data_IF_254105589883
#
_entry.id   IF_254105589883
#
_cell.length_a   1.000
_cell.length_b   1.000
_cell.length_c   1.000
_cell.angle_alpha   90.00
_cell.angle_beta   90.00
_cell.angle_gamma   90.00
#
_symmetry.space_group_name_H-M   'P 1'
#
loop_
_entity.id
_entity.type
_entity.pdbx_description
1 polymer ?
#
# COMPACT_ATOMS: atom_id res chain seq x y z
N UNK A 1 -0.75 -70.89 -7.51
CA UNK A 1 -1.48 -69.68 -7.31
C UNK A 1 -0.65 -68.90 -6.44
N UNK A 2 -0.02 -67.37 -6.91
CA UNK A 2 0.26 -66.43 -6.49
C UNK A 2 -0.69 -65.64 -5.85
N UNK A 3 -0.72 -64.69 -4.74
CA UNK A 3 -1.93 -63.94 -4.53
C UNK A 3 -0.93 -62.72 -4.75
N UNK A 4 -1.57 -61.52 -5.74
CA UNK A 4 -1.50 -60.61 -5.81
C UNK A 4 -1.62 -59.23 -4.99
N UNK A 5 -0.56 -58.53 -4.14
CA UNK A 5 -0.90 -57.87 -3.30
C UNK A 5 -1.32 -56.78 -4.18
N UNK A 6 -2.74 -55.88 -3.75
CA UNK A 6 -2.64 -54.57 -4.24
C UNK A 6 -2.38 -54.11 -3.44
N UNK A 7 -1.30 -52.66 -3.55
CA UNK A 7 -1.36 -51.66 -2.51
C UNK A 7 -1.98 -50.79 -3.43
N UNK A 8 -2.98 -50.14 -2.18
CA UNK A 8 -3.89 -49.16 -2.19
C UNK A 8 -2.66 -48.02 -1.98
N UNK A 9 -2.58 -46.74 -2.72
CA UNK A 9 -2.06 -45.51 -2.56
C UNK A 9 -3.09 -44.66 -2.05
N UNK A 10 -3.09 -44.35 -0.91
CA UNK A 10 -4.25 -43.58 -0.31
C UNK A 10 -3.53 -42.01 -0.62
N UNK A 11 -3.62 -41.72 -1.48
CA UNK A 11 -3.70 -39.93 -2.27
C UNK A 11 -4.32 -39.28 -1.19
N UNK A 12 -3.71 -39.04 0.03
CA UNK A 12 -3.74 -37.48 1.05
C UNK A 12 -3.66 -36.00 -0.01
N UNK A 13 -5.35 -35.83 -0.93
CA UNK A 13 -4.85 -34.35 -1.24
C UNK A 13 -4.77 -33.76 -0.08
N UNK A 14 -3.94 -32.94 0.28
CA UNK A 14 -3.79 -31.94 1.18
C UNK A 14 -4.43 -30.67 0.26
N UNK A 15 -6.06 -30.48 0.92
CA UNK A 15 -6.28 -28.85 0.01
C UNK A 15 -6.23 -27.80 0.78
N UNK A 16 -4.91 -27.58 0.48
CA UNK A 16 -4.56 -26.41 1.69
C UNK A 16 -6.18 -24.94 0.94
N UNK A 17 -6.98 -24.94 1.67
CA UNK A 17 -7.90 -23.73 1.71
C UNK A 17 -7.40 -22.52 0.62
N UNK A 18 -6.73 -21.98 -0.15
CA UNK A 18 -6.76 -20.89 -0.83
C UNK A 18 -7.91 -20.34 -0.20
N UNK A 19 -7.12 -19.30 0.78
CA UNK A 19 -8.10 -17.80 1.35
C UNK A 19 -8.70 -17.03 0.41
N UNK A 20 -9.51 -16.83 -0.11
CA UNK A 20 -10.15 -15.95 -1.51
C UNK A 20 -10.31 -14.43 -0.86
N UNK A 21 -10.03 -13.28 -1.04
CA UNK A 21 -9.95 -12.03 -0.87
C UNK A 21 -11.45 -11.44 -1.23
N UNK A 22 -12.31 -10.57 -0.73
CA UNK A 22 -13.40 -10.34 -0.42
C UNK A 22 -13.47 -8.76 -1.50
N UNK A 23 -14.77 -8.68 -1.94
CA UNK A 23 -14.78 -7.51 -2.82
C UNK A 23 -14.84 -6.38 -1.58
N UNK A 24 -14.18 -4.76 -1.81
CA UNK A 24 -14.01 -4.06 -1.52
C UNK A 24 -15.39 -3.46 -1.12
N UNK A 25 -16.19 -3.24 -0.09
CA UNK A 25 -17.38 -2.71 0.49
C UNK A 25 -17.55 -1.73 0.34
N UNK A 26 -17.12 -0.32 0.22
CA UNK A 26 -16.67 0.75 -0.36
C UNK A 26 -15.35 1.01 -1.68
N UNK A 27 -15.82 1.22 -2.95
CA UNK A 27 -15.17 1.35 -3.63
C UNK A 27 -14.70 2.61 -4.22
N UNK A 28 -15.41 3.60 -3.46
CA UNK A 28 -14.22 4.98 -3.20
C UNK A 28 -13.24 5.26 -2.05
N UNK A 29 -13.02 4.05 -1.04
CA UNK A 29 -12.06 4.50 -0.18
C UNK A 29 -11.17 3.23 -0.68
N UNK A 30 -10.20 3.44 -1.12
CA UNK A 30 -8.98 2.41 -1.55
C UNK A 30 -7.60 1.99 -1.24
N UNK A 31 -7.08 1.37 -0.91
CA UNK A 31 -5.82 1.19 -0.20
C UNK A 31 -5.23 0.52 -1.40
N UNK A 32 -3.61 1.08 -1.32
CA UNK A 32 -2.73 0.48 -1.43
C UNK A 32 -1.56 0.17 -0.66
N UNK A 33 -0.57 -0.93 -1.43
CA UNK A 33 0.58 -1.01 -0.13
C UNK A 33 1.75 -0.46 -1.15
N UNK A 34 2.65 0.10 -1.14
CA UNK A 34 3.54 0.58 -1.37
C UNK A 34 5.18 0.37 -0.58
N UNK A 35 5.97 0.58 -1.56
CA UNK A 35 7.86 1.12 -0.95
C UNK A 35 8.83 2.19 -2.01
N UNK A 36 9.37 2.69 -1.26
CA UNK A 36 10.73 3.09 -2.31
C UNK A 36 11.53 2.43 -1.60
N UNK A 37 12.97 2.04 -2.72
CA UNK A 37 13.87 1.83 -2.53
C UNK A 37 14.99 2.25 -3.33
N UNK A 38 16.03 3.24 -2.65
CA UNK A 38 16.76 3.32 -3.14
C UNK A 38 18.65 2.36 -2.54
N UNK A 39 19.32 2.22 -3.61
CA UNK A 39 20.46 1.48 -3.73
C UNK A 39 20.58 0.27 -2.76
N UNK A 40 19.43 -0.06 -2.66
CA UNK A 40 19.05 -1.15 -1.81
C UNK A 40 18.32 -1.11 -0.51
N UNK A 41 18.42 0.32 -0.10
CA UNK A 41 17.59 0.68 1.35
C UNK A 41 16.62 0.79 1.09
N UNK A 42 15.61 0.76 1.86
CA UNK A 42 14.24 1.20 1.84
C UNK A 42 13.56 2.56 2.90
N UNK A 43 13.32 3.41 2.14
CA UNK A 43 13.16 4.68 2.53
C UNK A 43 11.90 4.21 3.80
N UNK A 44 11.78 4.86 4.97
CA UNK A 44 10.91 4.31 5.82
C UNK A 44 10.07 6.11 5.97
N UNK A 45 9.08 5.77 5.76
CA UNK A 45 7.69 6.69 5.76
C UNK A 45 6.78 6.69 7.44
N UNK A 46 7.50 6.15 7.76
CA UNK A 46 6.37 5.54 9.30
C UNK A 46 6.78 6.67 10.05
N UNK A 47 7.56 7.80 9.88
CA UNK A 47 7.89 9.16 10.99
C UNK A 47 6.63 10.13 11.04
N UNK A 48 6.15 10.14 11.98
CA UNK A 48 5.12 11.58 12.34
C UNK A 48 5.23 12.73 11.17
N UNK A 49 5.94 12.79 10.57
CA UNK A 49 6.21 13.92 9.35
C UNK A 49 5.26 13.43 8.20
N UNK A 50 5.13 12.05 8.10
CA UNK A 50 4.46 11.64 7.09
C UNK A 50 3.14 11.57 7.24
N UNK A 51 2.19 11.10 8.68
CA UNK A 51 0.86 10.59 8.84
C UNK A 51 -0.21 12.15 8.75
N UNK A 52 -1.14 12.34 8.43
CA UNK A 52 -1.58 12.69 8.31
C UNK A 52 -2.49 12.66 9.80
N UNK A 53 -3.03 13.62 11.19
CA UNK A 53 -3.30 13.86 12.11
C UNK A 53 -4.25 13.10 11.97
N UNK A 54 -5.35 13.25 10.75
CA UNK A 54 -6.65 12.10 10.86
C UNK A 54 -6.98 10.50 11.23
N UNK A 55 -6.37 10.28 12.52
CA UNK A 55 -6.41 9.41 13.27
C UNK A 55 -8.17 9.09 14.31
N UNK A 56 -7.99 7.76 14.44
CA UNK A 56 -8.99 7.13 14.76
C UNK A 56 -9.66 7.23 15.74
N UNK A 57 -9.02 8.50 16.52
CA UNK A 57 -9.96 8.52 17.94
C UNK A 57 -10.69 10.29 17.51
N UNK A 58 -11.92 10.52 17.60
CA UNK A 58 -12.85 11.31 18.43
C UNK A 58 -12.58 12.38 19.09
N UNK A 59 -11.76 12.07 19.84
CA UNK A 59 -11.21 12.76 21.46
C UNK A 59 -9.47 13.19 21.23
N UNK A 60 -8.90 12.90 20.18
CA UNK A 60 -7.83 13.73 19.50
C UNK A 60 -8.21 15.16 18.84
N UNK A 61 -8.06 15.95 18.96
CA UNK A 61 -8.01 17.19 18.38
C UNK A 61 -7.09 17.46 17.30
N UNK A 62 -7.13 16.69 16.24
CA UNK A 62 -6.28 17.05 15.06
C UNK A 62 -6.40 18.29 14.44
N UNK A 63 -5.06 19.45 14.99
CA UNK A 63 -5.18 20.71 14.45
C UNK A 63 -5.76 20.62 12.86
N UNK A 64 -6.70 21.36 12.69
CA UNK A 64 -6.40 21.38 11.28
C UNK A 64 -5.27 21.92 10.36
N UNK A 65 -3.99 22.38 11.04
CA UNK A 65 -2.70 22.42 10.36
C UNK A 65 -1.74 20.96 10.17
N UNK A 66 -2.59 19.94 10.84
CA UNK A 66 -1.68 18.39 10.56
C UNK A 66 -2.39 17.28 9.61
N UNK A 67 -2.63 18.54 8.53
CA UNK A 67 -3.37 17.41 7.63
C UNK A 67 -2.60 17.64 5.90
N UNK A 68 -2.13 16.37 5.83
CA UNK A 68 -1.15 16.62 4.78
C UNK A 68 -2.25 16.78 3.54
N UNK A 69 -3.24 15.58 3.20
CA UNK A 69 -4.65 15.56 2.27
C UNK A 69 -5.37 15.41 2.87
N UNK A 70 -6.45 15.80 2.93
CA UNK A 70 -7.62 15.07 3.67
C UNK A 70 -8.54 13.61 3.07
N UNK A 71 -7.41 13.61 1.86
CA UNK A 71 -8.44 12.20 0.85
C UNK A 71 -6.98 11.28 0.35
N UNK A 72 -6.25 11.49 0.79
CA UNK A 72 -4.76 10.58 0.52
C UNK A 72 -3.72 10.93 1.41
N UNK A 73 -3.54 10.02 2.11
CA UNK A 73 -2.57 10.19 3.54
C UNK A 73 -2.11 8.79 4.72
N UNK A 74 -1.16 8.99 4.96
CA UNK A 74 -0.10 8.17 6.07
C UNK A 74 -1.29 8.32 7.44
N UNK A 75 -1.22 7.07 7.82
CA UNK A 75 -1.46 7.69 9.55
C UNK A 75 -1.16 6.07 10.53
N UNK A 76 -1.11 6.46 11.83
CA UNK A 76 -0.99 5.20 12.79
C UNK A 76 0.50 4.77 12.60
N UNK A 77 1.15 5.29 11.97
CA UNK A 77 3.14 4.93 11.90
C UNK A 77 3.17 4.15 10.68
N UNK A 78 1.86 4.09 10.06
CA UNK A 78 2.32 2.92 8.79
C UNK A 78 2.42 3.99 7.56
N UNK A 79 4.28 3.48 7.53
CA UNK A 79 4.51 4.03 6.37
C UNK A 79 4.23 3.38 5.42
N UNK A 80 3.71 2.23 4.68
CA UNK A 80 3.70 1.68 3.40
C UNK A 80 2.16 1.01 3.03
N UNK A 81 0.82 1.95 3.62
CA UNK A 81 -0.10 1.77 2.93
C UNK A 81 -1.22 3.34 3.20
N UNK A 82 -1.46 2.91 1.67
CA UNK A 82 -1.59 4.59 0.77
C UNK A 82 -3.29 4.27 1.43
N UNK A 83 -3.85 5.39 2.27
CA UNK A 83 -5.23 5.88 2.52
C UNK A 83 -6.27 6.44 1.41
N UNK A 84 -7.17 6.17 0.69
CA UNK A 84 -7.88 6.79 -0.53
C UNK A 84 -8.93 6.94 -0.53
N UNK A 85 -9.26 8.30 0.12
CA UNK A 85 -10.74 8.78 0.54
C UNK A 85 -11.64 9.21 -0.66
N UNK A 86 -11.16 8.99 -2.16
CA UNK A 86 -11.12 9.26 -3.22
C UNK A 86 -10.88 8.36 -4.50
N UNK A 87 -11.97 8.16 -5.69
CA UNK A 87 -11.33 7.77 -6.73
C UNK A 87 -10.53 8.83 -7.86
N UNK A 88 -9.76 7.86 -8.26
CA UNK A 88 -9.22 8.71 -9.25
C UNK A 88 -7.62 9.62 -9.05
N UNK A 89 -7.52 8.88 -7.92
CA UNK A 89 -5.86 9.95 -6.93
C UNK A 89 -5.15 9.03 -8.16
N UNK A 90 -4.06 9.22 -7.71
CA UNK A 90 -2.82 9.23 -8.74
C UNK A 90 -1.34 9.02 -7.56
N UNK A 91 -0.35 7.97 -7.83
CA UNK A 91 0.46 8.03 -6.93
C UNK A 91 1.50 8.97 -6.97
N UNK A 92 1.79 10.37 -7.79
CA UNK A 92 2.02 11.40 -7.73
C UNK A 92 1.17 11.95 -6.71
N UNK A 93 0.04 12.37 -6.94
CA UNK A 93 -1.23 13.09 -5.75
C UNK A 93 -0.27 12.29 -4.29
N UNK A 94 -0.24 11.20 -4.26
CA UNK A 94 0.04 10.78 -2.76
C UNK A 94 1.32 11.18 -2.46
N UNK A 95 2.45 11.27 -3.55
CA UNK A 95 3.62 11.83 -3.03
C UNK A 95 3.52 13.05 -2.54
N UNK A 96 2.91 13.96 -3.47
CA UNK A 96 2.76 15.26 -3.40
C UNK A 96 1.97 15.63 -1.68
N UNK A 97 1.45 15.15 -1.65
CA UNK A 97 0.21 14.82 -0.10
C UNK A 97 1.41 15.09 1.18
N UNK A 98 2.49 14.29 1.07
CA UNK A 98 3.06 13.67 1.88
C UNK A 98 5.14 14.60 1.50
N UNK A 99 4.93 16.00 1.07
CA UNK A 99 5.47 16.53 0.24
C UNK A 99 7.09 15.90 -0.36
N UNK A 100 6.69 14.60 -0.55
CA UNK A 100 7.33 13.81 -1.23
C UNK A 100 7.67 14.47 -2.92
N UNK A 101 8.92 14.91 -3.41
CA UNK A 101 9.02 14.77 -4.81
C UNK A 101 9.94 13.51 -5.28
N UNK A 102 10.03 13.41 -6.72
CA UNK A 102 11.30 12.63 -7.38
C UNK A 102 11.60 13.45 -8.51
N UNK A 103 12.95 12.95 -9.14
CA UNK A 103 13.30 13.42 -10.27
C UNK A 103 13.92 11.59 -10.75
N UNK A 104 14.41 11.70 -11.68
CA UNK A 104 14.74 10.36 -12.61
C UNK A 104 15.88 9.74 -11.48
N UNK A 105 16.32 9.62 -10.51
CA UNK A 105 17.79 9.31 -9.56
C UNK A 105 17.25 9.83 -8.14
N UNK A 106 16.17 10.63 -8.12
CA UNK A 106 16.45 11.16 -6.86
C UNK A 106 15.19 11.17 -6.23
N UNK A 107 15.05 11.31 -5.07
CA UNK A 107 13.84 11.26 -4.52
C UNK A 107 13.99 12.25 -3.44
N UNK A 108 13.19 13.44 -3.11
CA UNK A 108 13.78 14.50 -2.28
C UNK A 108 12.17 14.64 -1.35
N UNK A 109 12.00 14.93 0.13
CA UNK A 109 11.41 14.90 0.92
C UNK A 109 11.23 16.81 1.24
N UNK A 110 10.19 17.36 1.26
CA UNK A 110 9.68 18.49 1.73
C UNK A 110 9.47 18.59 3.22
N UNK A 111 9.80 17.75 4.00
CA UNK A 111 9.28 17.51 5.53
C UNK A 111 10.42 17.96 6.32
N UNK A 112 10.18 18.98 7.53
CA UNK A 112 10.62 19.14 8.37
C UNK A 112 11.89 17.57 8.75
N UNK A 113 12.63 17.84 9.45
CA UNK A 113 13.64 16.56 9.95
C UNK A 113 13.80 15.35 9.05
N UNK A 114 13.30 15.39 7.40
CA UNK A 114 13.62 14.07 6.60
C UNK A 114 14.93 14.58 6.44
N UNK A 115 15.10 13.26 5.92
CA UNK A 115 16.47 13.62 4.79
C UNK A 115 17.35 14.07 4.11
N UNK A 116 16.62 14.77 3.46
CA UNK A 116 16.41 15.71 2.38
C UNK A 116 16.28 14.76 1.14
N UNK A 117 17.44 15.31 0.05
CA UNK A 117 17.68 14.63 -1.58
C UNK A 117 18.24 13.40 -0.97
N UNK A 118 17.67 12.27 -1.49
CA UNK A 118 18.19 10.91 -1.51
C UNK A 118 18.38 10.57 -2.94
N UNK A 119 19.34 9.86 -3.43
CA UNK A 119 20.10 9.94 -4.90
C UNK A 119 20.58 8.75 -5.22
N UNK A 120 19.91 7.74 -6.20
CA UNK A 120 20.69 6.16 -6.69
C UNK A 120 21.24 6.37 -7.89
N UNK A 121 22.36 5.27 -7.77
CA UNK A 121 23.31 5.07 -8.74
C UNK A 121 22.42 5.00 -10.50
N UNK A 122 21.24 4.66 -10.57
CA UNK A 122 20.44 4.55 -11.63
C UNK A 122 19.23 5.36 -11.50
N UNK A 123 18.10 5.26 -12.66
CA UNK A 123 17.20 5.81 -12.47
C UNK A 123 16.51 4.49 -12.28
N UNK A 124 15.22 5.46 -11.04
CA UNK A 124 14.05 5.04 -10.83
C UNK A 124 13.22 4.38 -11.87
N UNK A 125 12.71 2.89 -11.65
CA UNK A 125 11.82 1.98 -12.21
C UNK A 125 10.47 1.94 -11.54
N UNK A 126 9.36 1.65 -12.16
CA UNK A 126 8.32 1.71 -11.13
C UNK A 126 7.75 0.06 -12.03
N UNK A 127 7.30 -0.29 -10.93
CA UNK A 127 6.29 -1.63 -11.19
C UNK A 127 5.14 -1.50 -9.74
N UNK A 128 4.05 -2.24 -10.66
CA UNK A 128 2.15 -2.44 -10.22
C UNK A 128 2.30 -3.87 -10.14
N UNK A 129 1.93 -4.08 -9.03
CA UNK A 129 1.63 -5.89 -8.94
C UNK A 129 2.75 -6.96 -9.46
N UNK A 130 4.48 -6.58 -9.37
CA UNK A 130 5.03 -6.98 -9.62
C UNK A 130 5.84 -6.82 -11.29
N UNK A 131 4.83 -5.90 -12.24
CA UNK A 131 5.10 -5.96 -13.36
C UNK A 131 5.56 -4.34 -13.67
N UNK A 132 7.02 -4.45 -14.48
CA UNK A 132 7.60 -3.27 -14.19
C UNK A 132 6.56 -2.38 -15.73
N UNK A 133 6.57 -0.94 -15.03
CA UNK A 133 5.78 -0.24 -15.91
C UNK A 133 6.49 0.96 -16.24
N UNK A 134 6.20 1.56 -16.98
CA UNK A 134 7.00 3.03 -17.61
C UNK A 134 7.49 4.00 -16.07
N UNK A 135 8.37 4.73 -15.76
CA UNK A 135 8.07 5.24 -14.81
C UNK A 135 7.50 6.33 -14.50
N UNK A 136 5.99 6.03 -14.32
CA UNK A 136 5.08 7.65 -14.73
C UNK A 136 4.34 7.53 -13.42
N UNK A 137 4.63 8.39 -12.32
CA UNK A 137 3.73 8.57 -11.46
C UNK A 137 2.27 8.81 -11.46
N UNK A 138 1.69 9.60 -12.60
CA UNK A 138 0.37 10.20 -13.20
C UNK A 138 -0.49 8.46 -13.08
N UNK A 139 -0.07 7.36 -12.84
CA UNK A 139 -0.64 6.09 -12.68
C UNK A 139 -1.75 5.92 -11.39
N UNK A 140 -2.98 6.08 -11.87
CA UNK A 140 -4.29 5.80 -10.73
C UNK A 140 -4.10 4.06 -10.29
N UNK A 141 -3.52 4.46 -8.90
CA UNK A 141 -3.46 3.10 -7.89
C UNK A 141 -4.95 3.03 -8.25
N UNK A 142 -5.07 1.44 -8.19
CA UNK A 142 -6.21 0.74 -7.85
C UNK A 142 -6.19 -0.07 -6.06
N UNK A 143 -7.51 -0.24 -5.71
CA UNK A 143 -7.40 -0.72 -4.63
C UNK A 143 -6.56 -2.38 -4.73
N UNK A 144 -6.08 -2.61 -3.84
CA UNK A 144 -5.10 -3.40 -3.29
C UNK A 144 -3.87 -3.70 -4.62
N UNK A 145 -3.58 -2.48 -5.24
CA UNK A 145 -2.37 -2.53 -5.72
C UNK A 145 -0.85 -2.99 -4.71
N UNK A 146 0.11 -3.36 -5.10
CA UNK A 146 1.11 -3.21 -4.58
C UNK A 146 2.29 -2.76 -5.49
N UNK A 147 2.78 -1.52 -4.84
CA UNK A 147 3.31 -0.50 -5.70
C UNK A 147 5.04 -0.70 -5.64
N UNK A 148 6.03 -1.06 -6.03
CA UNK A 148 7.36 -0.71 -6.08
C UNK A 148 8.05 0.49 -6.93
N UNK A 149 9.08 1.61 -6.45
CA UNK A 149 9.32 2.29 -6.86
C UNK A 149 11.02 2.23 -6.24
N UNK A 150 12.26 1.68 -7.55
CA UNK A 150 13.40 1.18 -6.79
C UNK A 150 14.47 1.66 -8.00
N UNK A 151 15.46 1.68 -7.65
CA UNK A 151 16.42 2.26 -8.91
C UNK A 151 17.28 0.64 -8.84
N UNK A 152 17.32 -0.67 -8.55
CA UNK A 152 17.61 -1.62 -8.29
C UNK A 152 18.14 -2.33 -9.55
N UNK A 153 19.03 -2.58 -9.94
CA UNK A 153 19.79 -3.11 -11.63
C UNK A 153 19.49 -4.32 -11.52
N UNK A 154 19.41 -4.97 -10.42
CA UNK A 154 19.93 -6.80 -11.13
C UNK A 154 18.08 -7.28 -10.86
N UNK A 155 17.54 -8.05 -11.26
CA UNK A 155 16.32 -8.84 -11.18
C UNK A 155 16.06 -9.48 -10.06
N UNK A 156 17.58 -10.36 -9.06
CA UNK A 156 17.33 -10.97 -8.06
C UNK A 156 17.18 -9.69 -6.76
N UNK A 157 17.70 -8.86 -6.98
CA UNK A 157 17.65 -7.60 -5.88
C UNK A 157 16.16 -7.32 -5.82
N UNK A 158 15.41 -7.06 -7.69
CA UNK A 158 14.09 -6.59 -7.69
C UNK A 158 12.92 -7.24 -6.87
N UNK A 159 13.33 -8.87 -7.47
CA UNK A 159 12.75 -9.42 -6.69
C UNK A 159 12.68 -9.88 -5.00
N UNK A 160 13.67 -9.51 -4.44
CA UNK A 160 13.73 -9.59 -3.19
C UNK A 160 12.87 -7.85 -2.46
N UNK A 161 12.82 -6.93 -3.24
CA UNK A 161 12.32 -5.79 -3.10
C UNK A 161 10.56 -5.75 -3.11
N UNK A 162 10.43 -6.92 -3.78
CA UNK A 162 9.39 -7.15 -4.44
C UNK A 162 8.58 -7.88 -3.39
N UNK A 163 9.53 -9.08 -2.84
CA UNK A 163 8.93 -10.06 -2.15
C UNK A 163 8.60 -9.40 -0.49
N UNK A 164 9.20 -8.19 -0.47
CA UNK A 164 9.31 -7.88 1.11
C UNK A 164 7.71 -6.16 0.65
N UNK A 165 7.44 -6.08 -0.40
CA UNK A 165 5.93 -5.41 0.00
C UNK A 165 5.10 -5.92 0.42
N UNK A 166 4.32 -5.75 1.92
CA UNK A 166 3.27 -6.46 2.32
C UNK A 166 2.23 -6.44 1.31
N UNK A 167 1.10 -7.14 2.13
CA UNK A 167 -0.41 -7.01 1.66
C UNK A 167 -1.32 -6.38 2.83
N UNK A 168 -0.87 -5.70 3.25
CA UNK A 168 -1.92 -4.71 4.35
C UNK A 168 -2.71 -4.25 3.66
N UNK A 169 -2.76 -3.54 2.71
CA UNK A 169 -4.22 -2.88 2.38
C UNK A 169 -5.19 -3.43 2.24
N UNK A 170 -5.15 -5.00 1.86
CA UNK A 170 -6.69 -5.73 2.29
C UNK A 170 -6.98 -6.01 3.49
N UNK A 171 -6.31 -5.53 4.76
CA UNK A 171 -6.78 -5.24 5.87
C UNK A 171 -7.71 -3.85 5.91
N UNK A 172 -7.38 -2.73 5.06
CA UNK A 172 -7.85 -1.64 5.53
C UNK A 172 -9.29 -1.57 4.53
N UNK A 173 -8.58 -2.10 3.31
CA UNK A 173 -10.14 -2.39 2.71
C UNK A 173 -10.60 -3.29 2.49
N UNK A 174 -10.88 -3.88 3.69
CA UNK A 174 -11.72 -5.59 4.05
C UNK A 174 -11.82 -6.74 3.39
N UNK A 175 -10.67 -6.90 2.68
CA UNK A 175 -10.88 -7.83 1.62
C UNK A 175 -10.07 -9.13 1.86
N UNK A 176 -9.37 -9.09 3.19
CA UNK A 176 -9.04 -9.90 4.39
C UNK A 176 -9.48 -10.02 5.34
N UNK A 177 -10.85 -11.02 5.43
CA UNK A 177 -11.99 -10.83 6.84
C UNK A 177 -10.99 -11.94 7.91
N UNK A 178 -10.21 -12.84 7.34
CA UNK A 178 -9.52 -13.69 8.50
C UNK A 178 -7.53 -13.20 9.16
N UNK A 179 -7.65 -11.78 8.40
CA UNK A 179 -6.66 -10.91 9.26
C UNK A 179 -7.21 -10.06 10.36
N UNK A 180 -8.71 -9.80 10.38
CA UNK A 180 -9.42 -9.50 11.44
C UNK A 180 -10.28 -7.63 10.88
N UNK A 181 -10.25 -7.35 11.78
CA UNK A 181 -10.97 -5.90 11.62
C UNK A 181 -9.97 -4.34 10.94
N UNK A 182 -9.64 -3.43 10.62
CA UNK A 182 -8.95 -2.76 10.66
C UNK A 182 -9.19 -1.82 11.74
N UNK A 183 -8.28 -0.89 12.16
CA UNK A 183 -8.72 0.24 12.98
C UNK A 183 -9.49 1.09 12.53
N UNK A 184 -10.19 1.60 13.02
CA UNK A 184 -11.55 2.56 12.92
C UNK A 184 -10.90 3.64 12.23
N UNK A 185 -10.79 3.75 11.07
CA UNK A 185 -10.93 5.03 10.36
C UNK A 185 -12.31 5.84 9.76
N UNK A 186 -12.24 7.07 10.61
CA UNK A 186 -13.18 8.28 10.01
C UNK A 186 -13.14 8.53 8.54
N UNK A 187 -14.69 7.97 8.10
CA UNK A 187 -14.71 8.07 6.35
C UNK A 187 -14.83 9.49 5.96
N UNK A 188 -13.93 10.42 5.70
CA UNK A 188 -13.94 11.57 5.38
C UNK A 188 -14.10 11.43 3.57
N UNK A 189 -15.18 10.97 3.21
CA UNK A 189 -15.20 11.27 1.48
C UNK A 189 -15.33 12.69 1.24
N UNK A 190 -14.86 12.96 0.04
CA UNK A 190 -15.17 13.93 -1.10
C UNK A 190 -16.91 13.99 -0.67
N UNK A 191 -17.76 15.26 -0.63
CA UNK A 191 -18.91 15.34 -0.75
C UNK A 191 -19.87 15.25 -1.81
N UNK A 192 -18.63 15.19 -3.07
CA UNK A 192 -19.44 14.68 -4.28
C UNK A 192 -19.23 13.16 -4.72
N UNK A 193 -18.42 12.44 -3.85
CA UNK A 193 -18.69 11.53 -4.15
C UNK A 193 -18.55 10.27 -2.36
N UNK A 194 -19.48 10.14 -1.91
CA UNK A 194 -19.63 9.93 -0.57
C UNK A 194 -18.92 8.28 -0.55
N UNK A 195 -18.21 8.00 0.87
CA UNK A 195 -18.26 6.79 1.05
C UNK A 195 -19.21 5.85 1.23
N UNK A 196 -19.47 4.60 1.02
CA UNK A 196 -20.81 3.78 0.97
C UNK A 196 -19.95 3.17 2.49
N UNK A 197 -20.36 3.65 3.42
CA UNK A 197 -20.25 3.28 4.78
C UNK A 197 -20.86 1.76 4.60
N UNK A 198 -20.10 0.55 4.82
CA UNK A 198 -20.91 -0.63 5.52
C UNK A 198 -22.52 -0.66 6.27
N UNK A 199 -23.07 -1.06 5.71
CA UNK A 199 -24.07 -1.55 6.39
C UNK A 199 -23.75 -2.10 7.96
N UNK A 200 -24.62 -1.12 9.17
CA UNK A 200 -24.08 -1.39 10.55
C UNK A 200 -25.15 -2.77 10.41
N UNK A 201 -24.90 -3.83 10.47
CA UNK A 201 -25.32 -5.28 11.21
C UNK A 201 -26.11 -5.24 12.12
#
# INVERSE_FOLDING_TARGET
MRPKLIAIASLLLLAGCARAYEQNPDPNHTHADFAVWVDGVQADFSGAEYMSGLSTDETTHDEADEVHDQYLHLHDSNGHVIHSHKPGLTVKSFFDSIKVGFTEYCYSSGMPMADGEVCGETPFRFFVNGKEQSFDLDYVFQDMDQLLITNAQTDEQIAKELDQLTDDACLYSRTCPWRGEPPSENCIADPAVPCVAPDED
#
